data_IF_193409132476
#
_entry.id   IF_193409132476
#
_cell.length_a   1.000
_cell.length_b   1.000
_cell.length_c   1.000
_cell.angle_alpha   90.00
_cell.angle_beta   90.00
_cell.angle_gamma   90.00
#
_symmetry.space_group_name_H-M   'P 1'
#
loop_
_entity.id
_entity.type
_entity.pdbx_description
1 polymer ?
#
# COMPACT_ATOMS: atom_id res chain seq x y z
N UNK A 1 2.87 -28.29 -1.33
CA UNK A 1 4.66 -27.96 -0.25
C UNK A 1 4.67 -26.56 -0.35
N UNK A 2 5.67 -26.75 0.84
CA UNK A 2 5.84 -25.78 1.56
C UNK A 2 7.48 -25.08 0.99
N UNK A 3 7.21 -23.94 0.41
CA UNK A 3 8.36 -22.81 0.10
C UNK A 3 9.12 -22.58 1.00
N UNK A 4 10.16 -22.82 1.28
CA UNK A 4 11.18 -22.42 2.24
C UNK A 4 12.01 -21.04 1.31
N UNK A 5 11.21 -19.81 1.73
CA UNK A 5 12.02 -18.50 0.76
C UNK A 5 12.39 -17.87 1.76
N UNK A 6 13.67 -17.04 1.69
CA UNK A 6 13.79 -15.89 2.30
C UNK A 6 12.44 -14.93 2.57
N UNK A 7 12.26 -13.81 3.69
CA UNK A 7 11.06 -12.85 4.07
C UNK A 7 11.48 -12.08 2.32
N UNK A 8 12.19 -11.59 2.09
CA UNK A 8 12.86 -10.52 1.17
C UNK A 8 11.99 -11.06 -0.15
N UNK A 9 12.58 -12.08 -0.15
CA UNK A 9 11.92 -12.65 -1.65
C UNK A 9 10.34 -13.20 -1.71
N UNK A 10 9.68 -13.58 -0.38
CA UNK A 10 8.73 -13.38 0.04
C UNK A 10 7.80 -11.69 -0.45
N UNK A 11 8.45 -10.88 -0.02
CA UNK A 11 8.10 -9.80 -0.33
C UNK A 11 7.47 -9.41 -1.77
N UNK A 12 9.00 -9.28 -2.17
CA UNK A 12 8.83 -8.93 -3.44
C UNK A 12 7.84 -9.99 -4.81
N UNK A 13 7.80 -11.54 -4.46
CA UNK A 13 6.73 -11.99 -5.15
C UNK A 13 5.49 -11.27 -4.25
N UNK A 14 5.32 -10.93 -3.62
CA UNK A 14 3.40 -10.38 -2.71
C UNK A 14 3.07 -9.16 -3.85
N UNK A 15 4.32 -8.25 -3.92
CA UNK A 15 4.16 -7.21 -4.52
C UNK A 15 4.04 -7.38 -5.97
N UNK A 16 4.43 -8.12 -6.57
CA UNK A 16 4.83 -8.72 -7.88
C UNK A 16 3.04 -9.39 -8.34
N UNK A 17 2.99 -10.44 -7.94
CA UNK A 17 1.47 -10.80 -7.93
C UNK A 17 0.11 -9.68 -7.13
N UNK A 18 0.63 -8.61 -7.03
CA UNK A 18 -0.23 -7.66 -6.48
C UNK A 18 -0.62 -7.03 -7.24
N UNK A 19 0.74 -6.57 -8.13
CA UNK A 19 0.24 -5.36 -9.30
C UNK A 19 -0.19 -6.16 -10.27
N UNK A 20 0.13 -7.51 -10.93
CA UNK A 20 -0.73 -8.87 -11.82
C UNK A 20 -2.23 -8.39 -11.15
N UNK A 21 -2.46 -8.71 -10.67
CA UNK A 21 -4.07 -9.43 -9.66
C UNK A 21 -4.43 -7.63 -9.91
N UNK A 22 -3.78 -6.42 -9.84
CA UNK A 22 -4.54 -5.14 -9.98
C UNK A 22 -4.90 -5.01 -11.77
N UNK A 23 -3.60 -4.99 -12.25
CA UNK A 23 -3.87 -5.07 -14.23
C UNK A 23 -4.37 -5.87 -14.30
N UNK A 24 -4.67 -7.14 -14.14
CA UNK A 24 -6.03 -8.05 -14.38
C UNK A 24 -7.21 -8.04 -14.30
N UNK A 25 -7.25 -6.98 -13.24
CA UNK A 25 -8.82 -6.36 -12.58
C UNK A 25 -9.08 -5.07 -13.43
N UNK A 26 -8.14 -4.84 -14.45
CA UNK A 26 -8.20 -3.50 -15.25
C UNK A 26 -8.24 -2.14 -14.31
N UNK A 27 -7.95 -2.46 -13.01
CA UNK A 27 -7.28 -1.60 -12.09
C UNK A 27 -6.28 -0.31 -12.04
N UNK A 28 -6.38 1.09 -12.22
CA UNK A 28 -5.36 1.86 -11.62
C UNK A 28 -4.87 1.99 -10.06
N UNK A 29 -3.47 2.35 -10.07
CA UNK A 29 -3.02 2.47 -8.43
C UNK A 29 -3.88 3.17 -7.70
N UNK A 30 -4.79 4.52 -8.32
CA UNK A 30 -5.49 5.24 -7.45
C UNK A 30 -6.45 4.30 -7.36
N UNK A 31 -7.10 3.48 -8.50
CA UNK A 31 -8.51 3.38 -7.94
C UNK A 31 -8.44 2.23 -7.05
N UNK A 32 -7.49 1.37 -7.14
CA UNK A 32 -6.80 0.35 -5.79
C UNK A 32 -6.87 0.92 -4.36
N UNK A 33 -5.80 1.90 -4.32
CA UNK A 33 -5.69 2.30 -3.69
C UNK A 33 -7.12 3.07 -2.31
N UNK A 34 -8.22 3.71 -3.43
CA UNK A 34 -9.23 4.28 -3.16
C UNK A 34 -9.68 3.37 -2.21
N UNK A 35 -10.04 1.67 -2.80
CA UNK A 35 -11.20 0.69 -2.38
C UNK A 35 -10.25 0.04 -1.40
N UNK A 36 -8.43 0.18 -1.18
CA UNK A 36 -8.39 -0.69 -0.34
C UNK A 36 -8.15 0.15 1.03
N UNK A 37 -8.23 1.35 1.26
CA UNK A 37 -8.31 2.92 1.72
C UNK A 37 -6.79 2.59 2.25
N UNK A 38 -5.63 2.59 1.41
CA UNK A 38 -4.28 2.89 1.65
C UNK A 38 -4.20 3.83 0.81
N UNK A 39 -3.05 4.73 0.99
CA UNK A 39 -2.69 5.56 0.34
C UNK A 39 -2.12 5.34 -0.69
N UNK A 40 -2.27 6.40 -2.06
CA UNK A 40 -1.76 6.25 -3.33
C UNK A 40 0.11 5.80 -2.93
N UNK A 41 0.61 6.95 -2.84
CA UNK A 41 2.02 6.79 -1.86
C UNK A 41 2.25 5.56 -1.40
N UNK A 42 1.77 5.09 -0.68
CA UNK A 42 2.15 3.93 -0.18
C UNK A 42 1.93 2.52 -0.96
N UNK A 43 0.47 2.73 -1.60
CA UNK A 43 0.56 1.48 -2.32
C UNK A 43 1.35 1.31 -3.93
N UNK A 44 1.86 2.81 -3.94
CA UNK A 44 3.27 2.47 -5.20
C UNK A 44 4.86 2.34 -4.71
N UNK A 45 4.80 2.72 -3.32
CA UNK A 45 5.97 2.00 -2.68
C UNK A 45 5.74 0.71 -3.01
N UNK A 46 4.64 0.28 -2.14
CA UNK A 46 4.65 -1.24 -1.92
C UNK A 46 5.07 -1.97 -3.18
N UNK A 47 4.48 -1.86 -4.17
CA UNK A 47 4.48 -2.29 -5.97
C UNK A 47 5.83 -1.97 -6.44
N UNK A 48 6.64 -0.82 -6.40
CA UNK A 48 7.63 -0.47 -6.40
C UNK A 48 8.82 -1.47 -5.63
N UNK A 49 8.83 -1.70 -4.62
CA UNK A 49 9.97 -1.50 -3.41
C UNK A 49 9.60 -3.31 -2.44
N UNK A 50 8.43 -3.48 -2.93
CA UNK A 50 7.73 -5.23 -2.24
C UNK A 50 8.43 -5.03 -0.74
N UNK A 51 8.81 -3.55 -0.23
CA UNK A 51 8.99 -3.06 1.40
C UNK A 51 7.10 -3.00 1.79
N UNK A 52 6.90 -4.14 2.93
CA UNK A 52 5.60 -3.88 3.31
C UNK A 52 6.19 -3.09 4.75
N UNK A 53 5.44 -1.74 4.58
CA UNK A 53 5.46 -0.76 6.28
C UNK A 53 4.16 -1.31 6.33
N UNK A 54 3.35 -1.88 6.44
CA UNK A 54 1.91 -1.97 6.96
C UNK A 54 2.34 -2.25 8.70
N UNK A 55 2.66 -0.98 8.86
CA UNK A 55 2.16 -0.60 10.55
C UNK A 55 0.73 -0.25 10.40
N UNK A 56 0.23 -1.07 11.42
CA UNK A 56 -1.47 -0.65 11.56
C UNK A 56 -1.66 1.00 12.10
N UNK A 57 -0.88 1.55 11.82
CA UNK A 57 -0.59 2.85 12.30
C UNK A 57 -0.64 3.44 11.13
N UNK A 58 0.01 3.24 10.07
CA UNK A 58 -0.47 3.71 8.41
C UNK A 58 -1.61 3.80 7.75
N UNK A 59 -2.79 2.49 7.90
CA UNK A 59 -3.68 2.33 7.91
C UNK A 59 -4.65 3.40 8.46
N UNK A 60 -4.38 3.30 9.80
CA UNK A 60 -5.28 4.19 10.45
C UNK A 60 -5.13 5.37 10.82
N UNK A 61 -3.91 6.13 10.13
CA UNK A 61 -3.66 7.41 9.74
C UNK A 61 -3.95 7.55 8.86
N UNK A 62 -4.02 7.08 8.03
CA UNK A 62 -4.99 7.22 6.28
C UNK A 62 -6.17 7.71 6.77
N UNK A 63 -7.07 6.98 7.36
CA UNK A 63 -8.37 7.45 7.46
C UNK A 63 -8.54 8.44 8.94
N UNK A 64 -7.61 8.43 9.19
CA UNK A 64 -7.45 10.05 10.40
C UNK A 64 -6.97 11.06 9.90
N UNK A 65 -6.66 11.68 8.61
CA UNK A 65 -5.60 12.65 7.87
C UNK A 65 -6.64 13.69 7.35
N UNK A 66 -7.86 13.52 7.58
CA UNK A 66 -8.70 14.67 7.71
C UNK A 66 -9.08 15.58 8.68
N UNK A 67 -8.13 15.35 9.70
CA UNK A 67 -8.70 16.31 10.72
C UNK A 67 -7.71 17.31 11.02
N UNK A 68 -6.86 18.05 10.23
CA UNK A 68 -5.65 18.55 10.20
C UNK A 68 -6.16 20.26 9.63
N UNK A 69 -7.18 20.63 9.96
CA UNK A 69 -7.19 21.82 9.12
C UNK A 69 -7.35 23.30 10.34
N UNK A 70 -6.32 24.01 10.03
CA UNK A 70 -6.56 25.15 10.86
C UNK A 70 -5.49 25.51 12.34
N UNK A 71 -4.54 25.88 12.08
CA UNK A 71 -3.67 26.83 12.96
C UNK A 71 -3.61 28.11 12.51
N UNK A 72 -4.06 29.12 12.01
CA UNK A 72 -4.34 30.28 11.59
C UNK A 72 -3.36 30.57 12.60
N UNK A 73 -1.76 31.21 12.35
CA UNK A 73 -0.98 31.64 12.67
C UNK A 73 -0.67 33.10 12.26
N UNK A 74 -1.19 34.14 13.65
CA UNK A 74 -1.20 35.85 13.05
C UNK A 74 0.47 35.79 12.76
#
# INVERSE_FOLDING_TARGET
MILLITPSKAQKILAENTRLQRLDQELTQEGLALRSGVPLATLRKFEQKGIISFSIDEVVKANTKVARKRGRRK
#
